data_IF_843002178219
#
_entry.id   IF_843002178219
#
_cell.length_a   1.000
_cell.length_b   1.000
_cell.length_c   1.000
_cell.angle_alpha   90.00
_cell.angle_beta   90.00
_cell.angle_gamma   90.00
#
_symmetry.space_group_name_H-M   'P 1'
#
loop_
_entity.id
_entity.type
_entity.pdbx_description
1 polymer ?
#
# COMPACT_ATOMS: atom_id res chain seq x y z
N UNK A 1 -17.51 -24.07 41.93
CA UNK A 1 -15.92 -23.97 41.74
C UNK A 1 -15.45 -24.35 40.13
N UNK A 2 -15.74 -23.61 39.37
CA UNK A 2 -15.65 -23.13 37.99
C UNK A 2 -13.91 -22.69 37.83
N UNK A 3 -13.26 -23.60 37.31
CA UNK A 3 -11.75 -23.34 36.82
C UNK A 3 -12.17 -22.59 35.01
N UNK A 4 -11.80 -21.53 35.93
CA UNK A 4 -11.27 -20.18 34.12
C UNK A 4 -10.41 -21.27 33.59
N UNK A 5 -9.89 -21.62 32.28
CA UNK A 5 -9.24 -22.03 31.51
C UNK A 5 -7.79 -20.69 31.48
N UNK A 6 -7.22 -20.20 32.15
CA UNK A 6 -6.34 -19.53 32.48
C UNK A 6 -5.06 -20.14 31.90
N UNK A 7 -4.52 -19.47 30.37
CA UNK A 7 -3.13 -20.22 30.45
C UNK A 7 -3.15 -19.75 28.55
N UNK A 8 -3.79 -19.41 27.70
CA UNK A 8 -3.68 -19.32 26.26
C UNK A 8 -3.38 -17.49 26.35
N UNK A 9 -2.12 -17.26 26.30
CA UNK A 9 -1.77 -15.89 26.46
C UNK A 9 -2.17 -15.64 24.25
N UNK A 10 -2.82 -15.11 24.06
CA UNK A 10 -3.26 -14.61 22.91
C UNK A 10 -1.90 -14.08 21.97
N UNK A 11 -1.60 -15.42 21.10
CA UNK A 11 0.06 -14.84 20.47
C UNK A 11 0.14 -13.56 19.45
N UNK A 12 -1.33 -13.83 18.88
CA UNK A 12 -1.62 -12.36 17.80
C UNK A 12 -1.61 -10.89 19.03
N UNK A 13 -2.15 -11.14 20.27
CA UNK A 13 -2.19 -10.02 21.14
C UNK A 13 -0.95 -9.54 21.48
N UNK A 14 -0.08 -10.39 21.92
CA UNK A 14 1.41 -10.46 22.20
C UNK A 14 1.78 -9.63 21.46
N UNK A 15 2.14 -10.69 20.07
CA UNK A 15 2.68 -9.61 19.03
C UNK A 15 2.41 -8.44 18.82
N UNK A 16 1.27 -8.03 18.50
CA UNK A 16 0.63 -6.36 18.24
C UNK A 16 0.97 -5.47 19.48
N UNK A 17 0.80 -5.95 20.93
CA UNK A 17 1.23 -5.12 22.08
C UNK A 17 3.07 -5.01 21.92
N UNK A 18 3.75 -5.76 21.52
CA UNK A 18 5.33 -5.50 21.06
C UNK A 18 5.22 -4.60 20.19
N UNK A 19 4.50 -4.59 18.62
CA UNK A 19 4.54 -3.95 17.50
C UNK A 19 4.12 -2.09 17.89
N UNK A 20 3.26 -2.16 19.09
CA UNK A 20 2.12 -0.92 19.45
C UNK A 20 2.55 -0.22 20.51
N UNK A 21 2.97 -1.29 21.13
CA UNK A 21 3.25 -0.59 22.84
C UNK A 21 2.03 -0.99 23.03
N UNK A 22 2.09 -0.65 24.79
CA UNK A 22 0.92 -1.32 25.78
C UNK A 22 -0.49 -0.64 25.38
N UNK A 23 -0.35 0.54 25.19
CA UNK A 23 -1.48 1.95 24.35
C UNK A 23 -2.50 1.00 23.55
N UNK A 24 -1.73 0.15 22.51
CA UNK A 24 -2.26 -0.55 21.44
C UNK A 24 -2.78 0.23 20.28
N UNK A 25 -3.12 -0.68 19.46
CA UNK A 25 -4.04 0.38 18.16
C UNK A 25 -4.85 1.02 18.88
N UNK A 26 -5.07 2.83 18.58
CA UNK A 26 -5.76 3.35 18.78
C UNK A 26 -7.07 3.31 18.13
N UNK A 27 -8.61 2.98 18.68
CA UNK A 27 -9.10 2.80 17.25
C UNK A 27 -9.72 1.55 16.74
N UNK A 28 -8.45 0.79 16.31
CA UNK A 28 -8.09 -0.52 15.53
C UNK A 28 -7.91 -1.50 16.83
N UNK A 29 -9.42 -2.90 16.76
CA UNK A 29 -9.60 -3.47 17.33
C UNK A 29 -8.85 -4.79 16.67
N UNK A 30 -8.29 -5.83 17.16
CA UNK A 30 -7.76 -7.25 16.92
C UNK A 30 -8.11 -7.97 17.53
N UNK A 31 -9.43 -9.13 16.86
CA UNK A 31 -10.40 -10.14 17.13
C UNK A 31 -9.72 -11.14 16.35
N UNK A 32 -9.32 -12.49 17.73
CA UNK A 32 -9.07 -13.81 17.01
C UNK A 32 -10.08 -14.72 17.22
N UNK A 33 -11.05 -14.82 16.33
CA UNK A 33 -12.13 -15.26 15.98
C UNK A 33 -11.97 -17.29 16.81
N UNK A 34 -11.07 -17.78 17.02
CA UNK A 34 -10.57 -18.95 17.10
C UNK A 34 -10.53 -19.19 19.02
N UNK A 35 -10.40 -17.54 18.93
CA UNK A 35 -10.07 -17.40 20.93
C UNK A 35 -11.22 -16.80 21.46
N UNK A 36 -11.86 -15.90 20.66
CA UNK A 36 -12.42 -14.67 21.39
C UNK A 36 -14.03 -15.12 20.70
N UNK A 37 -14.26 -15.70 19.33
CA UNK A 37 -15.15 -16.03 18.66
C UNK A 37 -15.59 -14.60 17.62
N UNK A 38 -16.88 -14.27 17.12
CA UNK A 38 -17.11 -13.22 15.74
C UNK A 38 -17.55 -12.27 17.25
N UNK A 39 -17.21 -10.87 17.10
CA UNK A 39 -17.60 -9.92 17.55
C UNK A 39 -19.10 -9.34 17.41
N UNK A 40 -20.00 -9.08 18.28
CA UNK A 40 -21.59 -9.42 18.37
C UNK A 40 -21.68 -7.46 17.60
N UNK A 41 -20.69 -6.17 18.19
CA UNK A 41 -20.71 -5.25 17.46
C UNK A 41 -19.53 -4.65 17.22
N UNK A 42 -19.30 -3.42 16.66
CA UNK A 42 -18.19 -2.41 16.03
C UNK A 42 -18.24 -1.14 16.70
N UNK A 43 -17.67 -1.76 17.80
CA UNK A 43 -17.38 -0.98 19.05
C UNK A 43 -16.26 0.42 18.89
N UNK A 44 -15.47 -0.55 18.21
CA UNK A 44 -14.12 0.63 17.38
C UNK A 44 -14.50 0.81 16.56
N UNK A 45 -13.50 1.88 15.57
CA UNK A 45 -13.42 2.62 14.33
C UNK A 45 -13.19 1.19 13.35
N UNK A 46 -12.44 0.26 13.77
CA UNK A 46 -12.51 -0.68 12.82
C UNK A 46 -12.05 -2.02 14.04
N UNK A 47 -12.58 -3.58 13.32
CA UNK A 47 -12.18 -5.13 13.58
C UNK A 47 -11.74 -5.29 12.72
N UNK A 48 -10.29 -5.65 13.06
CA UNK A 48 -9.99 -6.96 12.15
C UNK A 48 -9.99 -8.12 12.99
N UNK A 49 -10.53 -9.10 12.06
CA UNK A 49 -10.51 -10.32 12.36
C UNK A 49 -9.67 -11.31 11.79
N UNK A 50 -8.96 -12.30 12.68
CA UNK A 50 -7.87 -13.21 12.71
C UNK A 50 -8.59 -14.74 12.85
N UNK A 51 -7.52 -15.42 12.48
CA UNK A 51 -8.19 -17.06 12.29
C UNK A 51 -6.74 -17.47 11.99
N UNK A 52 -6.04 -18.68 13.16
CA UNK A 52 -4.52 -18.49 12.98
C UNK A 52 -3.56 -17.98 12.38
N UNK A 53 -3.60 -17.09 13.38
CA UNK A 53 -2.53 -15.75 12.91
C UNK A 53 -2.83 -15.18 11.95
N UNK A 54 -3.78 -15.32 10.64
CA UNK A 54 -4.36 -14.87 9.60
C UNK A 54 -5.31 -14.00 9.14
N UNK A 55 -5.39 -12.49 9.27
CA UNK A 55 -6.10 -11.97 8.71
C UNK A 55 -7.41 -12.33 7.74
N UNK A 56 -8.34 -12.34 8.05
CA UNK A 56 -9.59 -12.66 7.83
C UNK A 56 -10.77 -11.97 7.11
N UNK A 57 -11.00 -10.43 7.45
CA UNK A 57 -12.00 -9.84 7.46
C UNK A 57 -11.66 -8.51 8.28
N UNK A 58 -12.56 -7.77 8.25
CA UNK A 58 -12.82 -6.53 9.08
C UNK A 58 -14.45 -6.18 9.14
N UNK A 59 -14.57 -5.60 10.32
CA UNK A 59 -15.88 -4.77 10.40
C UNK A 59 -15.38 -2.98 10.36
N UNK A 60 -15.99 -2.16 9.78
CA UNK A 60 -15.27 -0.98 9.51
C UNK A 60 -16.75 -0.12 10.20
N UNK A 61 -16.39 0.67 11.08
CA UNK A 61 -17.63 1.97 11.43
C UNK A 61 -17.59 3.06 10.36
N UNK A 62 -18.19 2.97 9.20
CA UNK A 62 -17.79 4.29 8.10
C UNK A 62 -18.50 5.20 9.11
N UNK A 63 -17.77 6.50 7.85
CA UNK A 63 -18.23 7.70 8.12
C UNK A 63 -19.79 8.35 8.44
N UNK A 64 -20.61 7.23 7.88
CA UNK A 64 -21.61 7.90 8.32
C UNK A 64 -22.77 6.86 9.07
N UNK A 65 -21.46 6.48 9.78
CA UNK A 65 -21.77 5.42 11.30
C UNK A 65 -22.42 4.56 11.13
N UNK A 66 -22.50 4.01 9.84
CA UNK A 66 -22.87 2.36 9.90
C UNK A 66 -21.61 1.52 9.88
N UNK A 67 -22.29 0.35 10.44
CA UNK A 67 -21.10 -0.93 10.38
C UNK A 67 -21.38 -1.59 9.05
N UNK A 68 -19.93 -1.32 8.94
CA UNK A 68 -19.64 -2.10 6.75
C UNK A 68 -18.86 -3.65 7.38
N UNK A 69 -19.16 -4.24 6.72
CA UNK A 69 -18.42 -5.93 7.05
C UNK A 69 -18.05 -5.72 5.55
N UNK A 70 -16.23 -6.51 5.57
CA UNK A 70 -15.30 -6.79 4.71
C UNK A 70 -16.08 -8.47 4.63
N UNK A 71 -16.15 -8.87 3.41
CA UNK A 71 -16.35 -10.43 3.33
C UNK A 71 -15.13 -10.90 3.93
N UNK A 72 -15.55 -12.26 5.20
CA UNK A 72 -14.65 -12.82 5.78
C UNK A 72 -14.35 -13.98 4.34
N UNK A 73 -12.89 -13.89 4.30
CA UNK A 73 -12.19 -14.73 3.39
C UNK A 73 -12.28 -16.06 3.84
N UNK A 74 -12.97 -17.40 3.26
CA UNK A 74 -12.73 -18.53 4.04
C UNK A 74 -11.53 -18.97 4.02
N UNK A 75 -11.24 -19.59 4.78
CA UNK A 75 -9.56 -20.07 5.24
C UNK A 75 -9.05 -21.03 3.87
N UNK A 76 -8.64 -20.83 3.20
CA UNK A 76 -8.30 -21.05 1.98
C UNK A 76 -7.07 -22.27 3.08
N UNK A 77 -6.92 -23.53 2.92
CA UNK A 77 -6.56 -24.37 3.35
C UNK A 77 -4.85 -23.83 4.01
N UNK A 78 -4.76 -23.71 5.70
CA UNK A 78 -3.52 -23.33 5.99
C UNK A 78 -3.23 -24.30 6.28
N UNK A 79 -2.33 -25.15 5.45
CA UNK A 79 -1.43 -26.69 5.16
C UNK A 79 -0.40 -25.05 5.56
N UNK A 80 0.44 -25.57 6.68
CA UNK A 80 1.81 -24.83 6.18
C UNK A 80 2.31 -25.08 5.01
N UNK A 81 3.37 -23.75 4.70
CA UNK A 81 3.42 -24.09 4.01
C UNK A 81 4.80 -24.61 3.79
N UNK A 82 5.43 -26.14 2.64
CA UNK A 82 6.27 -26.87 2.91
C UNK A 82 7.69 -26.15 3.59
N UNK A 83 8.54 -26.02 4.23
CA UNK A 83 9.96 -25.36 4.90
C UNK A 83 10.57 -25.44 3.66
N UNK A 84 10.59 -24.04 3.10
CA UNK A 84 11.34 -23.56 1.78
C UNK A 84 12.90 -23.55 2.47
N UNK A 85 13.48 -24.95 2.67
CA UNK A 85 15.30 -24.36 2.70
C UNK A 85 15.90 -23.57 2.33
N UNK A 86 15.48 -22.93 0.94
CA UNK A 86 16.29 -21.74 0.38
C UNK A 86 15.19 -20.62 -0.13
N UNK A 87 14.87 -20.07 0.78
CA UNK A 87 14.37 -18.58 0.85
C UNK A 87 15.25 -17.74 -0.10
N UNK A 88 14.58 -16.88 -1.27
CA UNK A 88 15.46 -15.52 -2.10
C UNK A 88 15.85 -14.71 -0.50
N UNK A 89 17.16 -13.99 -1.18
CA UNK A 89 17.49 -13.09 -0.08
C UNK A 89 16.57 -11.79 -0.22
N UNK A 90 16.63 -10.67 0.96
CA UNK A 90 15.46 -9.69 0.74
C UNK A 90 16.25 -8.65 1.20
N UNK A 91 16.09 -7.33 0.38
CA UNK A 91 16.62 -6.19 0.60
C UNK A 91 15.13 -5.50 1.23
N UNK A 92 15.06 -4.83 2.12
CA UNK A 92 13.86 -3.71 2.56
C UNK A 92 14.33 -2.24 2.42
N UNK A 93 13.90 -1.45 1.39
CA UNK A 93 14.47 -0.12 1.41
C UNK A 93 12.71 0.32 1.60
N UNK A 94 13.52 1.92 2.24
CA UNK A 94 12.65 2.17 2.92
C UNK A 94 13.29 3.82 2.67
N UNK A 95 12.02 4.83 1.79
CA UNK A 95 12.19 6.28 1.61
C UNK A 95 11.18 7.46 2.70
N UNK A 96 12.22 8.32 3.00
CA UNK A 96 11.96 9.13 4.10
C UNK A 96 12.48 10.33 3.60
N UNK A 97 11.58 11.31 3.69
CA UNK A 97 11.89 13.00 3.61
C UNK A 97 11.54 13.50 5.34
N UNK A 98 12.12 14.80 6.41
CA UNK A 98 12.25 14.78 6.76
C UNK A 98 11.20 14.41 8.02
N UNK A 99 11.05 13.62 8.35
CA UNK A 99 10.37 12.36 9.34
C UNK A 99 10.90 11.55 10.11
N UNK A 100 11.96 12.14 11.08
CA UNK A 100 12.66 10.81 11.82
C UNK A 100 11.81 10.40 12.69
N UNK A 101 10.79 10.91 13.47
CA UNK A 101 9.87 10.13 14.21
C UNK A 101 9.20 8.89 13.62
N UNK A 102 8.81 9.20 12.54
CA UNK A 102 7.87 8.07 11.43
C UNK A 102 8.87 6.80 11.47
N UNK A 103 10.06 7.11 10.80
CA UNK A 103 10.97 6.74 10.46
C UNK A 103 11.54 6.00 11.52
N UNK A 104 12.13 6.45 12.42
CA UNK A 104 12.11 5.45 13.92
C UNK A 104 11.07 4.72 14.28
N UNK A 105 9.89 4.76 14.29
CA UNK A 105 8.78 3.96 14.66
C UNK A 105 8.41 2.51 13.71
N UNK A 106 9.17 2.84 12.21
CA UNK A 106 8.83 1.82 11.22
C UNK A 106 10.34 0.95 11.14
N UNK A 107 11.50 1.75 11.80
CA UNK A 107 12.61 0.68 11.67
C UNK A 107 12.22 -0.17 13.33
N UNK A 108 11.52 0.06 13.82
CA UNK A 108 11.09 -0.78 15.42
C UNK A 108 10.68 -1.98 14.75
N UNK A 109 10.03 -2.27 13.59
CA UNK A 109 9.16 -3.05 13.51
C UNK A 109 10.12 -4.40 13.06
N UNK A 110 11.18 -3.89 12.27
CA UNK A 110 12.44 -5.01 10.93
C UNK A 110 12.64 -5.49 12.10
N UNK A 111 13.53 -5.70 13.27
CA UNK A 111 14.10 -6.65 14.56
C UNK A 111 13.00 -7.39 14.56
N UNK A 112 11.88 -7.22 14.58
CA UNK A 112 10.56 -8.04 14.83
C UNK A 112 10.57 -9.27 13.71
N UNK A 113 10.67 -9.32 12.69
CA UNK A 113 10.28 -9.78 11.29
C UNK A 113 10.93 -11.30 11.59
N UNK A 114 10.17 -12.20 11.29
CA UNK A 114 10.45 -13.82 11.35
C UNK A 114 11.53 -14.05 9.89
N UNK A 115 11.46 -13.93 9.08
CA UNK A 115 12.28 -13.70 7.83
C UNK A 115 13.30 -12.24 8.10
N UNK A 116 14.57 -11.93 8.76
CA UNK A 116 15.58 -11.27 9.13
C UNK A 116 15.53 -10.43 7.51
N UNK A 117 15.71 -9.24 7.02
CA UNK A 117 15.78 -8.86 6.13
C UNK A 117 17.65 -8.91 5.68
N UNK A 118 18.17 -9.43 4.60
CA UNK A 118 19.37 -9.31 4.41
C UNK A 118 19.94 -8.04 4.69
N UNK A 119 19.53 -6.96 4.48
CA UNK A 119 20.11 -5.68 4.64
C UNK A 119 18.60 -4.89 4.69
N UNK A 120 18.71 -3.56 5.62
CA UNK A 120 17.87 -2.09 5.54
C UNK A 120 18.70 -1.18 4.79
N UNK A 121 17.90 -0.39 3.74
CA UNK A 121 18.20 0.74 3.10
C UNK A 121 17.44 1.66 3.41
N UNK A 122 17.93 2.64 4.05
CA UNK A 122 16.87 3.80 4.48
C UNK A 122 17.46 5.09 3.48
N UNK A 123 16.84 5.65 2.21
CA UNK A 123 16.63 6.34 1.33
C UNK A 123 16.59 7.82 1.68
N UNK A 124 17.18 8.67 2.14
CA UNK A 124 16.86 10.11 2.83
C UNK A 124 16.69 11.22 1.29
N UNK A 125 15.43 11.28 0.94
CA UNK A 125 15.34 11.66 0.19
C UNK A 125 15.11 13.78 0.37
N UNK A 126 16.16 14.18 -0.04
CA UNK A 126 16.26 15.62 0.14
C UNK A 126 16.05 16.19 1.78
N UNK A 127 15.91 15.51 2.99
CA UNK A 127 15.50 16.11 4.01
C UNK A 127 16.55 17.24 4.65
N UNK A 128 15.90 18.23 4.99
CA UNK A 128 16.87 19.39 5.22
C UNK A 128 17.70 19.38 6.45
N UNK A 129 17.62 18.38 7.27
CA UNK A 129 18.60 18.18 8.82
C UNK A 129 19.19 16.55 8.22
N UNK A 130 19.70 16.51 9.83
CA UNK A 130 21.00 15.50 9.79
C UNK A 130 20.17 14.08 10.48
N UNK A 131 18.59 14.48 10.99
CA UNK A 131 18.13 13.59 12.10
C UNK A 131 17.70 12.35 11.06
N UNK A 132 17.63 12.37 10.43
CA UNK A 132 17.20 11.18 9.12
C UNK A 132 18.29 10.31 9.02
N UNK A 133 19.49 10.57 8.91
CA UNK A 133 20.68 9.86 9.03
C UNK A 133 20.63 9.57 10.33
N UNK A 134 20.54 10.44 11.38
CA UNK A 134 21.16 9.63 12.77
C UNK A 134 20.54 8.47 12.94
N UNK A 135 19.15 8.43 13.12
CA UNK A 135 17.98 7.51 12.85
C UNK A 135 18.17 6.41 12.22
N UNK A 136 18.57 6.10 11.42
CA UNK A 136 18.60 5.58 9.74
C UNK A 136 20.05 4.69 10.45
N UNK A 137 21.58 5.04 11.15
CA UNK A 137 22.39 4.21 11.30
C UNK A 137 22.48 4.20 12.88
N UNK A 138 21.56 4.19 13.89
CA UNK A 138 20.86 4.41 14.81
C UNK A 138 20.50 2.52 15.15
N UNK A 139 19.55 2.68 13.86
CA UNK A 139 18.92 1.06 13.17
C UNK A 139 19.84 0.28 12.75
N UNK A 140 21.27 0.51 12.61
CA UNK A 140 21.99 -0.56 11.70
C UNK A 140 21.99 -0.45 10.14
N UNK A 141 20.89 0.40 9.80
CA UNK A 141 20.34 0.32 8.51
C UNK A 141 21.44 1.35 7.53
N UNK A 142 21.43 1.19 6.66
CA UNK A 142 22.77 1.05 5.22
C UNK A 142 21.99 2.86 4.53
N UNK A 143 22.67 3.63 5.28
CA UNK A 143 21.89 5.02 4.95
C UNK A 143 22.78 5.71 3.68
N UNK A 144 21.66 6.46 2.78
CA UNK A 144 21.55 6.58 1.69
C UNK A 144 21.01 7.99 1.04
N UNK A 145 21.74 8.85 0.73
CA UNK A 145 21.32 10.62 0.59
C UNK A 145 20.92 10.36 -1.47
N UNK A 146 19.66 11.03 -1.33
CA UNK A 146 19.27 11.55 -2.78
C UNK A 146 18.87 12.63 -2.99
N UNK A 147 19.62 13.65 -3.17
CA UNK A 147 19.58 15.30 -3.11
C UNK A 147 17.98 15.97 -4.15
N UNK A 148 18.08 14.70 -4.85
CA UNK A 148 16.59 15.14 -6.09
C UNK A 148 15.32 14.93 -5.51
N UNK A 149 14.31 15.44 -4.92
CA UNK A 149 13.12 15.19 -4.48
C UNK A 149 12.37 14.98 -5.50
N UNK A 150 11.81 13.56 -4.80
CA UNK A 150 10.51 12.65 -5.75
C UNK A 150 10.50 11.29 -4.91
N UNK A 151 9.52 10.61 -4.37
CA UNK A 151 9.34 9.68 -3.92
C UNK A 151 9.93 8.47 -4.75
N UNK A 152 9.81 8.30 -6.40
CA UNK A 152 10.08 7.59 -7.65
C UNK A 152 11.44 7.66 -7.39
N UNK A 153 12.14 8.54 -7.38
CA UNK A 153 13.50 9.04 -7.47
C UNK A 153 14.53 8.28 -6.36
N UNK A 154 13.78 8.33 -5.26
CA UNK A 154 14.34 7.90 -3.76
C UNK A 154 14.38 5.92 -4.21
N UNK A 155 12.92 6.01 -4.74
CA UNK A 155 12.64 3.88 -5.10
C UNK A 155 13.59 3.50 -5.68
N UNK A 156 14.23 4.35 -7.05
CA UNK A 156 15.13 4.45 -7.69
C UNK A 156 16.31 3.85 -6.94
N UNK A 157 16.59 5.52 -6.59
CA UNK A 157 18.16 4.97 -5.45
C UNK A 157 18.00 3.78 -4.76
N UNK A 158 17.02 3.45 -4.06
CA UNK A 158 16.92 2.53 -2.92
C UNK A 158 17.20 0.83 -4.15
N UNK A 159 16.63 1.20 -4.97
CA UNK A 159 16.83 -0.39 -5.57
C UNK A 159 18.10 -0.51 -6.40
N UNK A 160 18.93 0.65 -6.79
CA UNK A 160 20.13 0.60 -7.44
C UNK A 160 21.10 -0.13 -6.01
N UNK A 161 20.74 0.27 -4.96
CA UNK A 161 21.77 0.05 -3.86
C UNK A 161 21.29 -1.16 -3.12
N UNK A 162 20.15 -2.13 -3.85
CA UNK A 162 20.21 -3.00 -3.20
C UNK A 162 20.73 -4.33 -3.81
N UNK A 163 21.13 -5.13 -2.58
CA UNK A 163 22.28 -6.47 -3.59
C UNK A 163 21.10 -7.84 -3.44
N UNK A 164 20.00 -7.64 -2.72
CA UNK A 164 19.69 -9.08 -2.98
C UNK A 164 18.63 -9.56 -3.82
N UNK A 165 18.11 -10.64 -4.19
CA UNK A 165 17.25 -11.31 -5.31
C UNK A 165 16.12 -10.50 -5.14
N UNK A 166 15.07 -10.54 -4.39
CA UNK A 166 14.06 -9.72 -3.61
C UNK A 166 14.11 -8.18 -3.30
N UNK A 167 13.74 -7.26 -3.67
CA UNK A 167 13.08 -5.44 -3.30
C UNK A 167 12.12 -5.38 -2.45
N UNK A 168 12.14 -5.35 -1.61
CA UNK A 168 10.81 -4.94 -0.48
C UNK A 168 11.35 -3.38 -0.10
N UNK A 169 9.80 -2.85 -0.28
CA UNK A 169 9.81 -1.44 -0.28
C UNK A 169 8.43 -1.42 0.91
N UNK A 170 8.47 -0.58 1.48
CA UNK A 170 7.86 0.11 2.82
C UNK A 170 7.68 1.61 3.07
N UNK A 171 6.91 2.17 2.96
CA UNK A 171 6.65 3.47 3.67
C UNK A 171 7.18 3.46 5.19
N UNK A 172 7.96 5.26 5.49
CA UNK A 172 7.89 5.45 6.75
C UNK A 172 6.88 5.57 7.88
N UNK A 173 6.04 5.88 7.69
CA UNK A 173 4.74 5.76 8.25
C UNK A 173 3.77 4.41 8.50
N UNK A 174 4.95 3.65 8.29
CA UNK A 174 4.00 2.13 8.73
C UNK A 174 4.55 1.14 9.56
N UNK A 175 3.82 0.59 10.32
CA UNK A 175 4.52 -0.92 11.50
C UNK A 175 4.20 -2.25 10.58
N UNK A 176 5.70 -3.06 10.23
CA UNK A 176 5.25 -4.27 9.74
C UNK A 176 4.41 -5.24 10.49
N UNK A 177 3.88 -6.16 10.23
CA UNK A 177 3.54 -7.36 11.04
C UNK A 177 5.07 -8.22 11.31
N UNK A 178 4.85 -8.92 12.42
CA UNK A 178 6.15 -10.04 12.31
C UNK A 178 6.14 -10.90 10.98
N UNK A 179 5.40 -11.57 10.77
CA UNK A 179 5.35 -12.46 9.26
C UNK A 179 5.61 -11.60 7.59
N UNK A 180 5.52 -9.94 7.97
CA UNK A 180 5.54 -9.73 6.49
C UNK A 180 6.28 -9.73 5.60
N UNK A 181 7.59 -9.54 5.75
CA UNK A 181 8.77 -9.86 4.75
C UNK A 181 8.39 -11.33 4.53
N UNK A 182 8.59 -12.31 5.22
CA UNK A 182 8.78 -13.88 4.87
C UNK A 182 7.31 -14.64 4.11
N UNK A 183 6.30 -13.90 4.14
CA UNK A 183 4.81 -13.52 3.39
C UNK A 183 4.98 -13.17 2.29
N UNK A 184 5.84 -12.24 1.99
CA UNK A 184 5.78 -11.56 0.82
C UNK A 184 6.99 -12.04 -0.37
N UNK A 185 7.79 -12.62 0.33
CA UNK A 185 8.99 -13.18 0.01
C UNK A 185 8.50 -14.63 -0.51
N UNK A 186 8.11 -15.46 0.54
CA UNK A 186 7.17 -16.68 -0.09
C UNK A 186 6.18 -17.01 -1.26
N UNK A 187 5.65 -15.87 -1.22
CA UNK A 187 4.56 -15.35 -2.42
C UNK A 187 5.13 -15.45 -3.66
N UNK A 188 6.76 -15.54 -4.08
CA UNK A 188 7.28 -15.20 -5.49
C UNK A 188 7.46 -16.84 -5.22
N UNK A 189 6.47 -17.68 -5.46
CA UNK A 189 6.85 -18.79 -5.84
C UNK A 189 6.33 -19.23 -7.49
N UNK A 190 6.93 -18.49 -8.03
CA UNK A 190 7.15 -19.07 -9.86
C UNK A 190 7.75 -17.72 -10.37
N UNK A 191 8.75 -18.24 -11.51
CA UNK A 191 9.52 -16.98 -12.01
C UNK A 191 8.39 -16.27 -12.77
N UNK A 192 7.21 -16.33 -13.28
CA UNK A 192 6.44 -15.56 -13.59
C UNK A 192 6.50 -14.39 -12.69
N UNK A 193 5.68 -14.60 -11.61
CA UNK A 193 5.49 -13.37 -10.73
C UNK A 193 6.90 -12.40 -10.59
N UNK A 194 6.72 -11.22 -10.71
CA UNK A 194 7.77 -10.03 -10.85
C UNK A 194 7.68 -8.98 -9.72
N UNK A 195 6.19 -9.26 -8.90
CA UNK A 195 5.81 -8.47 -8.36
C UNK A 195 5.00 -8.74 -6.92
N UNK A 196 4.83 -8.73 -5.33
CA UNK A 196 3.86 -9.37 -4.66
C UNK A 196 3.72 -7.72 -3.76
N UNK A 197 2.22 -7.45 -3.78
CA UNK A 197 1.52 -6.39 -2.66
C UNK A 197 1.60 -7.52 -1.24
N UNK A 198 1.22 -6.70 -0.25
CA UNK A 198 0.42 -7.05 1.03
C UNK A 198 -0.53 -6.42 1.28
N UNK A 199 -1.57 -6.31 2.19
CA UNK A 199 -2.57 -6.07 3.09
C UNK A 199 -1.47 -4.77 3.73
N UNK A 200 -2.40 -3.84 3.44
CA UNK A 200 -2.46 -2.67 4.12
C UNK A 200 -3.61 -2.04 5.00
N UNK A 201 -3.21 -2.25 6.24
CA UNK A 201 -4.39 -1.71 7.53
C UNK A 201 -3.89 -0.25 7.54
N UNK A 202 -5.29 0.20 8.53
CA UNK A 202 -4.92 1.37 8.85
C UNK A 202 -4.40 0.61 10.65
N UNK A 203 -3.46 1.91 10.76
CA UNK A 203 -2.52 1.71 12.64
C UNK A 203 -3.34 2.09 13.39
N UNK A 204 -4.33 3.04 13.08
CA UNK A 204 -4.87 4.03 14.15
C UNK A 204 -6.43 4.42 13.03
N UNK A 205 -7.40 4.73 13.93
CA UNK A 205 -8.94 5.27 13.65
C UNK A 205 -9.59 6.28 14.51
N UNK A 206 -9.17 6.98 14.80
CA UNK A 206 -9.01 8.50 15.89
C UNK A 206 -9.77 9.33 15.21
N UNK A 207 -9.87 9.69 14.15
CA UNK A 207 -10.26 10.62 13.52
C UNK A 207 -11.30 10.40 12.28
N UNK A 208 -12.01 11.47 12.11
CA UNK A 208 -13.19 11.61 11.18
C UNK A 208 -12.14 11.46 9.69
N UNK A 209 -11.33 12.09 9.09
CA UNK A 209 -10.35 11.95 7.91
C UNK A 209 -10.04 10.62 8.03
N UNK A 210 -9.46 9.63 9.10
CA UNK A 210 -8.66 8.38 8.91
C UNK A 210 -10.26 7.60 8.28
N UNK A 211 -11.42 7.32 9.35
CA UNK A 211 -12.56 6.77 8.74
C UNK A 211 -13.08 7.39 7.45
N UNK A 212 -13.19 8.13 6.88
CA UNK A 212 -13.63 8.62 5.52
C UNK A 212 -11.99 7.74 4.63
N UNK A 213 -11.42 8.04 4.97
CA UNK A 213 -10.18 7.61 3.77
C UNK A 213 -10.59 5.87 4.03
N UNK A 214 -10.83 5.04 5.35
CA UNK A 214 -11.04 3.79 5.02
C UNK A 214 -12.19 3.87 4.01
N UNK A 215 -13.12 4.31 4.64
CA UNK A 215 -14.73 4.22 4.01
C UNK A 215 -14.58 4.13 2.28
N UNK A 216 -14.09 4.58 2.09
CA UNK A 216 -13.94 5.34 0.47
C UNK A 216 -12.66 5.33 -0.37
N UNK A 217 -11.68 5.32 0.15
CA UNK A 217 -10.42 5.72 -0.41
C UNK A 217 -9.16 3.81 0.26
N UNK A 218 -9.63 3.34 1.07
CA UNK A 218 -8.94 2.31 1.68
C UNK A 218 -7.76 1.68 0.55
N UNK A 219 -6.61 1.30 1.23
CA UNK A 219 -5.66 0.55 0.52
C UNK A 219 -5.53 -0.92 0.57
N UNK A 220 -6.40 -1.56 1.48
CA UNK A 220 -6.74 -2.57 1.46
C UNK A 220 -7.61 -3.38 0.48
N UNK A 221 -7.34 -4.24 -0.30
CA UNK A 221 -7.74 -4.74 -1.73
C UNK A 221 -8.81 -6.33 -1.41
N UNK A 222 -9.08 -6.64 0.24
CA UNK A 222 -9.65 -7.59 0.79
C UNK A 222 -8.53 -8.47 1.36
N UNK A 223 -9.17 -9.91 1.30
CA UNK A 223 -8.34 -10.81 2.36
C UNK A 223 -8.16 -12.12 1.66
N UNK A 224 -8.37 -12.16 0.16
CA UNK A 224 -8.66 -13.33 -0.67
C UNK A 224 -7.42 -12.90 -1.63
N UNK A 225 -6.10 -13.78 -1.47
CA UNK A 225 -5.27 -13.74 -2.58
C UNK A 225 -5.56 -13.45 -4.16
N UNK A 226 -4.80 -12.91 -4.94
CA UNK A 226 -4.81 -12.65 -6.35
C UNK A 226 -3.74 -12.57 -6.98
N UNK A 227 -3.97 -13.33 -8.77
CA UNK A 227 -2.75 -12.94 -9.05
C UNK A 227 -3.54 -11.96 -10.67
N UNK A 228 -2.76 -11.15 -10.78
CA UNK A 228 -2.82 -10.54 -12.09
C UNK A 228 -2.09 -10.74 -13.12
N UNK A 229 -2.62 -11.52 -14.40
CA UNK A 229 -1.67 -12.47 -15.04
C UNK A 229 -1.52 -11.34 -16.12
N UNK A 230 -0.39 -11.43 -16.38
CA UNK A 230 0.28 -10.66 -18.07
C UNK A 230 -0.44 -11.16 -18.71
N UNK A 231 -0.75 -12.21 -18.74
CA UNK A 231 -2.16 -13.08 -20.21
C UNK A 231 -3.13 -11.99 -20.19
N UNK A 232 -3.84 -11.97 -19.46
CA UNK A 232 -5.42 -11.57 -18.78
C UNK A 232 -5.13 -9.96 -19.24
N UNK A 233 -3.88 -9.11 -19.26
CA UNK A 233 -3.21 -8.04 -18.88
C UNK A 233 -3.07 -7.79 -21.10
N UNK A 234 -2.91 -8.72 -21.75
CA UNK A 234 -2.53 -8.67 -22.47
C UNK A 234 -3.98 -8.85 -23.54
N UNK A 235 -4.58 -9.84 -23.28
CA UNK A 235 -6.04 -10.23 -24.11
C UNK A 235 -6.75 -8.54 -23.68
N UNK A 236 -6.84 -8.20 -22.66
CA UNK A 236 -7.89 -6.98 -22.78
C UNK A 236 -7.55 -5.19 -22.73
N UNK A 237 -6.58 -5.30 -23.77
CA UNK A 237 -5.64 -3.88 -24.30
C UNK A 237 -6.75 -2.88 -24.46
N UNK A 238 -7.70 -3.68 -24.72
CA UNK A 238 -9.01 -2.25 -25.57
C UNK A 238 -9.59 -2.03 -24.07
N UNK A 239 -9.60 -2.37 -22.76
CA UNK A 239 -9.80 -2.10 -21.77
C UNK A 239 -9.18 -1.26 -20.57
N UNK A 240 -9.62 -0.73 -19.86
CA UNK A 240 -8.49 0.22 -19.00
C UNK A 240 -8.28 -1.04 -17.90
N UNK A 241 -7.29 -1.16 -17.65
CA UNK A 241 -6.18 -2.16 -16.29
C UNK A 241 -6.40 -1.10 -14.89
N UNK A 242 -7.37 -1.78 -14.06
CA UNK A 242 -6.95 -1.03 -12.89
C UNK A 242 -6.28 -1.09 -11.95
N UNK A 243 -4.63 -0.63 -12.22
CA UNK A 243 -3.67 -1.23 -11.69
C UNK A 243 -3.47 -0.41 -10.16
N UNK A 244 -4.14 -0.21 -10.03
CA UNK A 244 -3.77 0.34 -8.25
C UNK A 244 -4.84 -0.65 -7.49
N UNK A 245 -5.78 -1.87 -8.05
CA UNK A 245 -6.06 -3.05 -7.62
C UNK A 245 -4.78 -3.93 -7.32
N UNK A 246 -3.89 -3.60 -7.69
CA UNK A 246 -2.62 -4.62 -6.89
C UNK A 246 -2.20 -4.26 -5.94
N UNK A 247 -2.35 -3.33 -5.36
CA UNK A 247 -1.96 -3.20 -3.95
C UNK A 247 -1.65 -1.64 -3.51
N UNK A 248 -0.56 -1.10 -2.79
CA UNK A 248 -0.32 0.05 -2.15
C UNK A 248 1.08 -0.04 -1.97
N UNK A 249 1.63 1.16 -2.39
CA UNK A 249 3.29 1.42 -2.52
C UNK A 249 3.66 0.95 -0.98
N UNK A 250 3.06 1.05 0.22
CA UNK A 250 3.29 1.02 1.34
C UNK A 250 3.86 -0.47 1.78
N UNK A 251 3.62 -1.28 1.01
CA UNK A 251 3.54 -3.13 1.15
C UNK A 251 4.01 -3.44 -0.35
N UNK A 252 4.82 -3.31 -0.88
CA UNK A 252 5.26 -4.20 -2.49
C UNK A 252 7.27 -4.94 -2.10
N UNK A 253 6.83 -5.42 -3.37
CA UNK A 253 8.27 -6.47 -3.39
C UNK A 253 8.21 -6.87 -4.78
N UNK A 254 10.02 -6.91 -5.17
CA UNK A 254 9.91 -6.91 -6.44
C UNK A 254 11.30 -7.74 -6.66
N UNK A 255 11.19 -8.93 -7.73
CA UNK A 255 12.00 -9.49 -8.08
C UNK A 255 13.39 -8.64 -8.97
N UNK A 256 14.79 -8.46 -8.14
CA UNK A 256 14.93 -7.25 -8.76
C UNK A 256 15.84 -7.38 -10.44
N UNK A 257 15.55 -8.42 -10.64
CA UNK A 257 15.56 -8.43 -12.58
C UNK A 257 14.88 -7.70 -12.74
N UNK A 258 13.80 -7.73 -12.59
CA UNK A 258 12.31 -6.85 -13.29
C UNK A 258 13.08 -5.49 -13.53
N UNK A 259 13.66 -4.90 -12.97
CA UNK A 259 14.22 -3.40 -12.84
C UNK A 259 15.49 -3.09 -14.11
N UNK A 260 15.65 -4.66 -14.19
CA UNK A 260 16.64 -4.66 -15.53
C UNK A 260 15.99 -4.47 -17.47
N UNK A 261 14.50 -5.27 -16.60
CA UNK A 261 13.89 -5.56 -17.61
C UNK A 261 12.80 -4.50 -18.39
N UNK A 262 12.13 -3.93 -17.58
CA UNK A 262 10.90 -2.90 -17.24
C UNK A 262 11.20 -2.05 -17.01
N UNK A 263 12.30 -1.55 -16.22
CA UNK A 263 13.24 0.10 -16.24
C UNK A 263 12.92 0.15 -14.92
N UNK A 264 13.45 1.60 -14.25
CA UNK A 264 13.35 2.09 -12.80
C UNK A 264 11.72 2.70 -12.99
N UNK A 265 11.39 2.73 -11.86
CA UNK A 265 9.96 4.00 -11.59
C UNK A 265 10.23 5.61 -12.31
N UNK A 266 8.80 5.61 -12.36
CA UNK A 266 9.04 6.79 -13.88
C UNK A 266 9.14 7.81 -12.69
N UNK A 267 10.63 8.82 -12.89
CA UNK A 267 10.89 9.80 -11.80
C UNK A 267 9.72 11.03 -12.33
N UNK A 268 8.53 11.15 -13.19
CA UNK A 268 7.64 11.88 -13.06
C UNK A 268 6.64 11.91 -12.59
N UNK A 269 6.18 10.64 -11.76
CA UNK A 269 5.21 10.45 -11.56
C UNK A 269 5.37 10.27 -9.13
N UNK A 270 4.42 10.06 -8.48
CA UNK A 270 4.52 9.91 -7.07
C UNK A 270 4.63 11.57 -6.70
N UNK A 271 5.27 11.14 -5.39
CA UNK A 271 5.08 12.39 -4.26
C UNK A 271 6.76 13.45 -4.52
N UNK A 272 6.53 14.33 -4.84
CA UNK A 272 7.39 15.84 -5.37
C UNK A 272 7.10 15.93 -6.33
N UNK A 273 6.73 14.92 -7.22
CA UNK A 273 6.42 15.25 -8.87
C UNK A 273 4.77 15.34 -9.56
N UNK A 274 4.53 14.09 -9.35
CA UNK A 274 2.89 14.61 -9.92
C UNK A 274 2.15 14.06 -8.81
N UNK A 275 2.45 13.39 -7.71
CA UNK A 275 1.52 13.57 -6.72
C UNK A 275 1.57 11.86 -5.92
N UNK A 276 1.39 11.06 -6.71
CA UNK A 276 0.81 9.60 -6.76
C UNK A 276 1.31 8.25 -8.16
N UNK A 277 1.31 7.32 -7.56
CA UNK A 277 0.67 6.29 -9.01
C UNK A 277 1.92 5.55 -9.65
N UNK A 278 2.97 6.20 -9.18
CA UNK A 278 4.54 5.58 -9.00
C UNK A 278 4.35 3.95 -9.28
N UNK A 279 3.66 3.34 -7.96
CA UNK A 279 3.47 2.08 -8.09
C UNK A 279 2.68 1.36 -9.09
N UNK A 280 1.76 2.19 -8.89
CA UNK A 280 0.52 1.58 -9.84
C UNK A 280 1.05 1.45 -11.16
N UNK A 281 1.61 2.41 -12.00
CA UNK A 281 2.30 2.87 -13.13
C UNK A 281 3.39 1.70 -13.69
N UNK A 282 3.99 1.39 -12.84
CA UNK A 282 5.22 0.02 -12.31
C UNK A 282 4.90 -1.37 -13.03
N UNK A 283 3.39 -1.48 -11.61
CA UNK A 283 2.84 -2.92 -11.96
C UNK A 283 2.16 -2.80 -13.51
N UNK A 284 1.65 -1.76 -13.34
CA UNK A 284 1.29 -1.77 -15.10
C UNK A 284 2.42 -2.37 -16.31
N UNK A 285 2.98 -1.43 -15.88
CA UNK A 285 4.11 -2.10 -16.79
C UNK A 285 5.35 -3.46 -16.45
N UNK A 286 4.75 -3.83 -15.44
CA UNK A 286 5.35 -4.98 -15.56
C UNK A 286 4.56 -6.15 -16.10
N UNK A 287 2.90 -5.92 -16.19
CA UNK A 287 2.36 -7.19 -16.72
C UNK A 287 2.34 -6.63 -18.26
N UNK A 288 2.50 -5.25 -18.80
CA UNK A 288 2.82 -5.19 -20.19
C UNK A 288 4.13 -5.89 -20.32
N UNK A 289 5.32 -5.94 -19.91
CA UNK A 289 6.28 -6.71 -20.33
C UNK A 289 6.28 -8.44 -19.90
N UNK A 290 4.98 -8.88 -19.66
CA UNK A 290 4.89 -10.27 -19.61
C UNK A 290 5.10 -11.01 -18.10
N UNK A 291 5.54 -9.88 -17.18
CA UNK A 291 5.50 -10.55 -15.65
C UNK A 291 4.02 -10.17 -14.62
N UNK A 292 3.71 -11.75 -14.04
CA UNK A 292 2.12 -11.54 -13.13
C UNK A 292 2.46 -10.43 -12.36
N UNK A 293 2.17 -9.89 -11.47
CA UNK A 293 1.38 -9.55 -10.11
C UNK A 293 1.03 -10.26 -9.66
N UNK A 294 1.04 -10.34 -7.72
CA UNK A 294 0.33 -10.86 -6.88
C UNK A 294 -0.05 -10.50 -5.74
N UNK A 295 -1.53 -10.27 -5.11
CA UNK A 295 -1.51 -9.44 -3.99
C UNK A 295 -1.53 -10.72 -3.12
N UNK A 296 -0.77 -10.61 -1.64
CA UNK A 296 -0.74 -11.59 -0.77
C UNK A 296 -1.23 -11.11 0.61
N UNK A 297 -3.21 -10.83 1.13
CA UNK A 297 -2.73 -10.19 1.92
C UNK A 297 -2.76 -11.04 3.15
N UNK A 298 -2.10 -11.93 3.16
CA UNK A 298 -1.20 -12.31 4.80
C UNK A 298 -0.19 -11.74 4.83
N UNK A 299 0.37 -10.89 4.41
CA UNK A 299 1.57 -10.08 4.43
C UNK A 299 1.04 -8.70 4.87
N UNK A 300 1.17 -8.47 6.11
CA UNK A 300 0.15 -7.29 6.53
C UNK A 300 0.90 -5.53 6.98
N UNK A 301 1.01 -4.79 6.82
CA UNK A 301 1.55 -3.69 7.21
C UNK A 301 -0.03 -2.76 7.46
N UNK A 302 0.97 -2.13 8.76
CA UNK A 302 -0.32 -1.31 9.49
C UNK A 302 0.71 0.37 9.13
N UNK A 303 -0.44 0.91 8.50
CA UNK A 303 -0.24 2.70 8.26
C UNK A 303 -1.06 3.53 8.68
N UNK A 304 -0.16 5.00 9.05
CA UNK A 304 -0.83 5.83 10.20
C UNK A 304 -1.23 6.80 8.80
N UNK A 305 -2.70 6.93 8.72
CA UNK A 305 -3.35 7.25 7.72
C UNK A 305 -3.41 9.37 7.78
N UNK A 306 -3.56 10.20 7.51
CA UNK A 306 -3.52 11.30 7.80
C UNK A 306 -5.07 11.99 8.73
N UNK A 307 -4.64 12.48 9.92
CA UNK A 307 -5.27 12.86 10.91
C UNK A 307 -6.54 13.87 10.49
N UNK A 308 -5.98 14.69 9.66
CA UNK A 308 -7.07 16.11 9.04
C UNK A 308 -7.41 16.02 7.99
N UNK A 309 -8.99 16.57 7.95
CA UNK A 309 -9.55 16.72 6.78
C UNK A 309 -9.12 17.22 5.48
N UNK A 310 -8.81 18.69 5.85
CA UNK A 310 -7.41 19.56 5.08
C UNK A 310 -6.21 18.14 4.59
N UNK A 311 -5.62 17.85 5.17
CA UNK A 311 -4.68 17.03 4.82
C UNK A 311 -5.09 15.40 4.09
N UNK A 312 -5.97 14.98 4.37
CA UNK A 312 -6.91 14.46 3.62
C UNK A 312 -7.53 14.44 2.08
N UNK A 313 -8.03 15.93 2.06
CA UNK A 313 -8.74 16.77 0.72
C UNK A 313 -7.16 17.07 -0.28
N UNK A 314 -5.52 17.72 0.60
CA UNK A 314 -4.87 17.74 -0.12
C UNK A 314 -3.99 15.73 -0.69
N UNK A 315 -4.14 15.24 0.39
CA UNK A 315 -4.00 14.31 -0.26
C UNK A 315 -5.12 13.34 -1.82
N UNK A 316 -6.05 13.50 -1.64
CA UNK A 316 -7.02 13.47 -2.65
C UNK A 316 -6.64 14.01 -4.05
N UNK A 317 -6.69 15.52 -3.50
CA UNK A 317 -6.05 16.27 -5.35
C UNK A 317 -4.53 15.70 -5.90
N UNK A 318 -3.84 14.91 -4.96
CA UNK A 318 -2.77 14.54 -5.36
C UNK A 318 -2.80 13.39 -5.77
N UNK A 319 -3.74 12.30 -5.38
CA UNK A 319 -3.91 11.06 -6.05
C UNK A 319 -4.76 11.33 -6.99
N UNK A 320 -5.66 12.25 -7.47
CA UNK A 320 -6.05 12.77 -8.56
C UNK A 320 -5.23 12.98 -9.70
N UNK A 321 -4.37 14.05 -9.21
CA UNK A 321 -3.06 14.56 -10.39
C UNK A 321 -2.09 13.06 -10.71
N UNK A 322 -1.69 12.79 -9.60
CA UNK A 322 -1.22 11.51 -10.23
C UNK A 322 -1.67 10.43 -11.23
N UNK A 323 -2.64 10.26 -10.64
CA UNK A 323 -3.68 9.02 -11.52
C UNK A 323 -4.24 9.43 -13.37
N UNK A 324 -3.88 10.80 -13.30
CA UNK A 324 -4.15 11.33 -14.54
C UNK A 324 -2.94 11.43 -15.58
N UNK A 325 -1.99 11.90 -14.61
CA UNK A 325 -0.48 11.57 -15.37
C UNK A 325 -0.16 10.30 -15.89
N UNK A 326 -0.61 9.57 -14.65
CA UNK A 326 0.24 7.83 -15.15
C UNK A 326 -0.86 7.13 -15.97
N UNK A 327 -2.15 7.65 -16.30
CA UNK A 327 -2.73 7.10 -17.42
C UNK A 327 -1.92 7.34 -18.86
N UNK A 328 -1.29 8.46 -18.79
CA UNK A 328 -0.80 9.07 -20.55
C UNK A 328 1.05 8.46 -20.26
N UNK A 329 1.04 8.33 -19.06
CA UNK A 329 2.64 7.76 -19.03
C UNK A 329 2.78 6.59 -19.54
N UNK A 330 1.37 5.50 -18.95
CA UNK A 330 1.03 4.41 -19.21
C UNK A 330 0.94 3.70 -21.12
N UNK A 331 0.52 4.88 -21.14
CA UNK A 331 0.21 4.89 -22.81
C UNK A 331 1.51 5.25 -23.78
N UNK A 332 2.32 6.58 -23.00
CA UNK A 332 3.41 6.40 -23.55
C UNK A 332 4.31 5.76 -24.05
N UNK A 333 4.14 4.62 -22.82
CA UNK A 333 4.89 3.48 -22.52
C UNK A 333 4.70 2.02 -23.35
N UNK A 334 3.70 1.55 -23.32
CA UNK A 334 2.93 1.07 -23.68
C UNK A 334 2.38 1.07 -25.55
N UNK A 335 1.61 2.08 -25.72
CA UNK A 335 0.91 2.52 -26.81
C UNK A 335 -0.66 2.02 -26.47
N UNK A 336 -1.33 1.46 -25.57
CA UNK A 336 -2.66 1.42 -24.81
C UNK A 336 -3.52 2.40 -24.70
N UNK A 337 -4.32 2.54 -26.22
CA UNK A 337 -4.98 3.58 -26.56
C UNK A 337 -6.20 3.44 -25.40
N UNK A 338 -6.68 2.12 -24.97
CA UNK A 338 -7.85 2.83 -23.53
C UNK A 338 -7.18 3.43 -22.30
N UNK A 339 -6.12 4.08 -22.01
CA UNK A 339 -6.13 4.92 -21.52
C UNK A 339 -6.14 6.35 -21.97
N UNK A 340 -6.27 6.54 -22.95
CA UNK A 340 -5.90 7.71 -23.39
C UNK A 340 -7.32 8.14 -23.32
N UNK A 341 -8.83 7.29 -23.93
CA UNK A 341 -9.84 7.26 -23.76
C UNK A 341 -10.27 7.83 -22.24
N UNK A 342 -9.41 6.26 -21.35
CA UNK A 342 -9.79 7.19 -20.03
C UNK A 342 -9.58 8.41 -19.98
N UNK A 343 -8.66 8.53 -19.70
CA UNK A 343 -7.94 10.07 -19.49
C UNK A 343 -9.07 11.00 -20.08
N UNK A 344 -9.40 11.32 -21.59
CA UNK A 344 -10.04 12.21 -22.06
C UNK A 344 -11.57 12.23 -22.64
N UNK A 345 -11.98 10.80 -22.49
CA UNK A 345 -13.24 10.43 -22.45
C UNK A 345 -14.36 10.09 -20.98
N UNK A 346 -13.81 9.11 -20.80
CA UNK A 346 -14.30 8.27 -19.52
C UNK A 346 -14.16 8.86 -18.25
N UNK A 347 -13.41 9.29 -17.60
CA UNK A 347 -13.11 9.49 -16.71
C UNK A 347 -13.75 11.18 -16.67
N UNK A 348 -13.49 12.24 -17.47
CA UNK A 348 -14.54 13.66 -17.49
C UNK A 348 -16.17 13.26 -17.48
N UNK A 349 -16.46 12.06 -18.04
CA UNK A 349 -18.07 11.91 -18.11
C UNK A 349 -18.50 11.60 -16.60
N UNK A 350 -17.89 10.38 -16.36
CA UNK A 350 -17.90 10.39 -14.59
C UNK A 350 -18.09 11.45 -14.06
N UNK A 351 -16.96 12.12 -13.94
CA UNK A 351 -17.10 13.21 -12.87
C UNK A 351 -18.19 14.07 -13.66
N UNK A 352 -18.42 14.14 -14.73
CA UNK A 352 -19.76 15.12 -15.05
C UNK A 352 -21.09 14.66 -14.57
N UNK A 353 -21.21 13.36 -14.68
CA UNK A 353 -22.47 12.43 -13.81
C UNK A 353 -22.62 13.08 -12.58
N UNK A 354 -21.15 13.30 -11.90
CA UNK A 354 -21.55 13.55 -10.48
C UNK A 354 -21.39 15.08 -10.24
N UNK A 355 -21.16 15.94 -10.82
CA UNK A 355 -21.39 17.08 -10.91
C UNK A 355 -23.02 17.64 -10.90
N UNK A 356 -23.32 16.85 -12.26
CA UNK A 356 -24.86 16.52 -12.80
C UNK A 356 -25.93 16.42 -11.37
N UNK A 357 -25.74 15.02 -10.75
CA UNK A 357 -26.16 14.35 -9.42
C UNK A 357 -26.19 15.36 -8.15
N UNK A 358 -24.92 15.96 -7.88
CA UNK A 358 -24.57 16.90 -6.64
C UNK A 358 -25.48 18.70 -7.27
N UNK A 359 -25.83 19.08 -8.32
CA UNK A 359 -26.66 19.87 -8.53
C UNK A 359 -27.99 19.56 -8.63
N UNK A 360 -28.25 18.66 -8.94
CA UNK A 360 -30.16 17.95 -8.56
C UNK A 360 -30.04 18.09 -7.39
N UNK A 361 -29.04 18.13 -5.97
CA UNK A 361 -29.66 18.09 -4.65
C UNK A 361 -29.57 16.56 -3.96
N UNK A 362 -28.70 16.28 -4.99
CA UNK A 362 -28.66 14.36 -4.67
C UNK A 362 -27.08 14.14 -4.17
N UNK A 363 -26.57 14.63 -2.87
CA UNK A 363 -25.63 14.71 -1.99
C UNK A 363 -25.13 13.51 -1.41
N UNK A 364 -23.76 12.79 -1.99
CA UNK A 364 -23.76 11.21 -1.01
C UNK A 364 -22.67 11.69 -0.77
N UNK A 365 -22.11 10.99 0.56
CA UNK A 365 -20.78 11.01 1.27
C UNK A 365 -19.35 11.18 0.85
N UNK A 366 -19.19 10.06 -0.75
CA UNK A 366 -18.64 9.50 -1.58
C UNK A 366 -18.06 11.11 -1.91
N UNK A 367 -19.10 12.39 -2.71
CA UNK A 367 -18.58 13.50 -3.56
C UNK A 367 -18.03 14.60 -2.70
N UNK A 368 -17.48 13.95 -0.98
CA UNK A 368 -17.12 15.24 -0.25
C UNK A 368 -16.29 15.94 -0.91
N UNK A 369 -15.21 15.36 -1.86
CA UNK A 369 -13.64 16.11 -2.19
C UNK A 369 -14.20 15.90 -3.82
N UNK A 370 -14.74 15.84 -4.42
CA UNK A 370 -15.13 16.12 -5.47
C UNK A 370 -14.06 17.23 -6.53
N UNK A 371 -14.68 18.45 -6.19
CA UNK A 371 -13.87 19.24 -6.38
C UNK A 371 -12.55 19.28 -6.78
N UNK A 372 -11.86 18.78 -5.09
CA UNK A 372 -10.31 18.34 -5.24
C UNK A 372 -10.15 17.41 -6.12
N UNK A 373 -10.58 16.62 -6.85
CA UNK A 373 -10.50 15.31 -7.81
C UNK A 373 -10.72 15.89 -8.66
N UNK A 374 -11.62 16.63 -8.90
CA UNK A 374 -11.38 16.91 -10.65
C UNK A 374 -10.69 18.24 -10.37
N UNK A 375 -9.98 18.99 -10.18
CA UNK A 375 -8.85 19.61 -9.71
C UNK A 375 -7.46 19.29 -9.72
N UNK A 376 -7.03 18.06 -9.39
CA UNK A 376 -6.18 17.03 -9.02
C UNK A 376 -6.21 16.13 -10.73
N UNK A 377 -7.19 16.01 -11.18
CA UNK A 377 -7.02 15.23 -12.16
C UNK A 377 -7.05 16.34 -13.32
N UNK A 378 -7.32 17.39 -13.59
CA UNK A 378 -6.91 18.00 -14.96
C UNK A 378 -5.70 18.65 -14.69
N UNK A 379 -5.18 18.85 -13.13
CA UNK A 379 -3.51 19.41 -13.09
C UNK A 379 -2.41 18.55 -13.41
N UNK A 380 -3.04 16.90 -13.21
CA UNK A 380 -2.23 16.12 -14.20
C UNK A 380 -2.01 15.78 -15.65
N UNK A 381 -3.57 15.45 -15.79
CA UNK A 381 -3.49 15.90 -17.32
C UNK A 381 -2.13 17.56 -17.65
N UNK A 382 -2.12 18.58 -17.55
CA UNK A 382 -1.49 19.40 -17.54
C UNK A 382 0.29 19.16 -17.31
N UNK A 383 0.04 18.97 -16.16
CA UNK A 383 1.75 18.27 -15.28
C UNK A 383 2.09 17.12 -16.58
N UNK A 384 1.72 16.30 -17.04
CA UNK A 384 2.40 15.65 -18.07
C UNK A 384 2.41 16.16 -19.36
N UNK A 385 1.83 16.80 -20.08
CA UNK A 385 1.77 17.49 -21.16
C UNK A 385 3.34 18.69 -20.71
N UNK A 386 3.31 19.25 -19.93
CA UNK A 386 4.42 20.00 -19.12
C UNK A 386 5.68 19.05 -19.22
N UNK A 387 5.80 17.44 -18.54
CA UNK A 387 6.78 16.78 -19.08
C UNK A 387 7.20 15.77 -19.44
N UNK A 388 6.37 15.83 -20.41
CA UNK A 388 6.37 14.70 -21.11
C UNK A 388 7.93 14.79 -21.80
N UNK A 389 8.40 13.93 -22.87
CA UNK A 389 9.33 13.32 -23.06
C UNK A 389 9.24 14.16 -24.86
N UNK A 390 9.69 14.98 -25.44
CA UNK A 390 9.51 15.41 -26.81
C UNK A 390 10.11 14.56 -27.80
#
# INVERSE_FOLDING_TARGET
MSSTPDGHVNVLEAELREMFGVDGCVGVRHVDLDIQGAPEDCDAGMIVLWRGGLPVGHLLRASDGECRIAPIAIAQDSSPAPPVLDLPSASVVICTRDRPKELRRCLSSLPLQTLPPAEVIVVDNASAGGETREVALAAGAIYVREDRPGLDIARNRGAERASSEIVAYTDDDVLLHPQWLERLVTAFDRPSIGAVTGLVLPAEITTEAQRYFETFWSFGQGYTPRIFRAADFAASKHEVFPAWKVGAGASMAFRRDVFDHAGLFDERLDVGQAGCSGDSEYWYRLLANGYDCRYQPTSVAFHFHRRTMEGLAKQIYFYMRGHSAALLVQHERTGVRANLRQAFKWKPLWYLGRVRRRLLGRRVPEDRFLWQEIAGYVSGLLFYLRTRRG
#
